data_IF_646739576482
#
_entry.id   IF_646739576482
#
_cell.length_a   1.000
_cell.length_b   1.000
_cell.length_c   1.000
_cell.angle_alpha   90.00
_cell.angle_beta   90.00
_cell.angle_gamma   90.00
#
_symmetry.space_group_name_H-M   'P 1'
#
loop_
_entity.id
_entity.type
_entity.pdbx_description
1 polymer ?
#
# COMPACT_ATOMS: atom_id res chain seq x y z
N UNK A 1 -19.82 -19.38 3.19
CA UNK A 1 -20.12 -20.89 3.09
C UNK A 1 -21.32 -21.69 3.50
N UNK A 2 -21.25 -22.75 2.26
CA UNK A 2 -22.00 -23.83 2.87
C UNK A 2 -21.75 -24.93 3.00
N UNK A 3 -22.70 -26.04 3.41
CA UNK A 3 -22.36 -27.14 3.81
C UNK A 3 -23.51 -28.37 3.62
N UNK A 4 -23.28 -29.20 2.85
CA UNK A 4 -24.21 -30.10 2.35
C UNK A 4 -23.67 -31.69 3.07
N UNK A 5 -24.82 -31.79 4.04
CA UNK A 5 -24.59 -33.52 4.49
C UNK A 5 -25.33 -34.70 4.02
N UNK A 6 -24.18 -35.62 3.49
CA UNK A 6 -24.96 -36.51 2.82
C UNK A 6 -24.84 -38.04 4.20
N UNK A 7 -25.59 -38.78 4.20
CA UNK A 7 -26.32 -39.64 5.41
C UNK A 7 -26.05 -40.76 5.00
N UNK A 8 -25.08 -41.59 4.19
CA UNK A 8 -25.10 -43.02 3.80
C UNK A 8 -25.37 -44.36 4.82
N UNK A 9 -26.56 -45.16 4.01
CA UNK A 9 -26.99 -46.29 5.45
C UNK A 9 -26.39 -47.42 4.46
N UNK A 10 -25.60 -48.34 4.77
CA UNK A 10 -25.42 -49.86 4.31
C UNK A 10 -26.13 -50.64 5.59
N UNK A 11 -26.90 -51.53 4.81
CA UNK A 11 -27.91 -52.10 5.41
C UNK A 11 -27.56 -53.85 5.38
N UNK A 12 -26.57 -54.21 4.20
CA UNK A 12 -26.41 -54.71 3.87
C UNK A 12 -24.82 -56.26 4.89
N UNK A 13 -24.87 -56.86 4.37
CA UNK A 13 -23.72 -57.73 5.49
C UNK A 13 -22.44 -57.83 4.97
N UNK A 14 -22.24 -56.85 4.00
CA UNK A 14 -20.66 -56.39 2.86
C UNK A 14 -20.63 -54.77 2.90
N UNK A 15 -19.42 -54.72 2.89
CA UNK A 15 -19.17 -53.26 2.39
C UNK A 15 -19.31 -53.06 0.90
N UNK A 16 -19.73 -51.54 1.20
CA UNK A 16 -20.36 -51.07 -0.15
C UNK A 16 -18.86 -49.64 -0.06
N UNK A 17 -19.25 -49.73 -1.64
CA UNK A 17 -18.34 -48.37 -2.08
C UNK A 17 -19.93 -47.68 -2.75
N UNK A 18 -19.86 -46.38 -2.33
CA UNK A 18 -20.99 -45.12 -2.91
C UNK A 18 -20.26 -44.18 -3.78
N UNK A 19 -20.93 -43.84 -4.95
CA UNK A 19 -20.07 -42.95 -5.56
C UNK A 19 -20.79 -41.63 -5.14
N UNK A 20 -20.84 -40.74 -4.35
CA UNK A 20 -21.67 -39.48 -4.35
C UNK A 20 -20.96 -38.52 -5.27
N UNK A 21 -22.73 -37.62 -5.89
CA UNK A 21 -21.86 -36.55 -6.82
C UNK A 21 -22.68 -35.39 -6.02
N UNK A 22 -21.65 -34.76 -5.80
CA UNK A 22 -21.98 -33.00 -5.53
C UNK A 22 -21.89 -32.03 -6.93
N UNK A 23 -22.85 -31.18 -6.81
CA UNK A 23 -23.20 -30.30 -8.25
C UNK A 23 -21.57 -29.75 -7.93
N UNK A 24 -21.13 -29.22 -8.68
CA UNK A 24 -20.23 -28.33 -8.94
C UNK A 24 -20.64 -27.15 -10.16
N UNK A 25 -20.60 -26.25 -9.54
CA UNK A 25 -20.87 -24.82 -10.52
C UNK A 25 -19.86 -24.43 -11.11
N UNK A 26 -19.09 -24.47 -12.22
CA UNK A 26 -17.88 -23.81 -13.01
C UNK A 26 -17.72 -22.30 -13.17
N UNK A 27 -19.01 -21.82 -13.29
CA UNK A 27 -19.24 -20.22 -13.04
C UNK A 27 -18.95 -19.70 -11.82
N UNK A 28 -19.28 -20.34 -10.90
CA UNK A 28 -19.24 -20.04 -9.22
C UNK A 28 -18.12 -20.32 -8.55
N UNK A 29 -17.45 -19.41 -8.56
CA UNK A 29 -15.95 -19.56 -7.27
C UNK A 29 -15.85 -20.15 -6.42
N UNK A 30 -16.59 -21.19 -5.99
CA UNK A 30 -16.68 -21.75 -4.78
C UNK A 30 -15.62 -22.73 -4.33
N UNK A 31 -14.99 -22.70 -3.43
CA UNK A 31 -13.91 -23.67 -3.40
C UNK A 31 -14.29 -24.63 -2.20
N UNK A 32 -13.85 -25.89 -2.06
CA UNK A 32 -13.79 -27.14 -1.38
C UNK A 32 -13.22 -26.81 -0.07
N UNK A 33 -13.55 -26.65 1.11
CA UNK A 33 -12.73 -26.68 2.43
C UNK A 33 -13.34 -27.44 3.46
N UNK A 34 -12.17 -27.70 3.64
CA UNK A 34 -12.17 -28.88 4.80
C UNK A 34 -13.37 -30.12 4.52
N UNK A 35 -13.03 -30.86 3.42
CA UNK A 35 -14.05 -31.86 2.76
C UNK A 35 -12.24 -32.39 1.91
N UNK A 36 -12.84 -34.07 1.92
CA UNK A 36 -12.06 -35.03 1.48
C UNK A 36 -11.69 -34.77 -0.22
N UNK A 37 -9.91 -34.60 -0.62
CA UNK A 37 -10.34 -34.10 -2.13
C UNK A 37 -11.29 -35.44 -3.51
N UNK A 38 -11.80 -34.89 -4.06
CA UNK A 38 -13.01 -35.69 -5.15
C UNK A 38 -12.22 -36.85 -5.81
N UNK A 39 -12.29 -38.00 -6.00
CA UNK A 39 -11.84 -39.02 -6.37
C UNK A 39 -12.06 -38.25 -8.40
N UNK A 40 -12.62 -37.86 -8.67
CA UNK A 40 -12.69 -37.32 -9.72
C UNK A 40 -13.57 -36.19 -10.20
N UNK A 41 -13.37 -35.61 -11.02
CA UNK A 41 -14.17 -34.08 -11.33
C UNK A 41 -14.63 -34.12 -12.64
N UNK A 42 -15.99 -34.26 -12.98
CA UNK A 42 -16.32 -34.15 -14.58
C UNK A 42 -17.39 -32.77 -14.51
N UNK A 43 -17.76 -32.40 -15.95
CA UNK A 43 -18.12 -31.23 -16.22
C UNK A 43 -18.88 -30.46 -14.89
N UNK A 44 -20.06 -30.93 -14.14
CA UNK A 44 -20.68 -30.37 -13.41
C UNK A 44 -20.95 -31.00 -11.69
N UNK A 45 -19.79 -32.02 -11.76
CA UNK A 45 -19.75 -32.69 -10.48
C UNK A 45 -18.40 -32.91 -9.65
N UNK A 46 -18.13 -32.79 -8.38
CA UNK A 46 -17.92 -33.45 -7.78
C UNK A 46 -17.88 -35.03 -7.52
N UNK A 47 -16.93 -35.87 -7.68
CA UNK A 47 -16.86 -37.10 -7.35
C UNK A 47 -16.11 -37.88 -6.12
N UNK A 48 -17.06 -37.87 -5.18
CA UNK A 48 -16.07 -38.48 -4.01
C UNK A 48 -16.66 -39.93 -3.84
N UNK A 49 -15.82 -40.96 -3.99
CA UNK A 49 -15.64 -42.18 -3.50
C UNK A 49 -15.34 -42.70 -2.08
N UNK A 50 -17.15 -43.24 -1.88
CA UNK A 50 -17.15 -43.42 -0.05
C UNK A 50 -17.32 -44.90 0.32
N UNK A 51 -16.05 -45.60 1.07
CA UNK A 51 -16.38 -46.57 1.60
C UNK A 51 -17.48 -47.12 2.68
N UNK A 52 -18.77 -47.55 3.07
CA UNK A 52 -19.31 -48.02 4.06
C UNK A 52 -19.32 -49.07 4.42
N UNK A 53 -19.35 -49.44 5.76
CA UNK A 53 -19.06 -50.67 5.96
C UNK A 53 -19.93 -51.51 6.50
N UNK A 54 -20.15 -53.09 6.62
CA UNK A 54 -21.63 -53.58 6.64
C UNK A 54 -22.24 -53.04 8.15
N UNK A 55 -23.66 -53.21 8.36
CA UNK A 55 -24.64 -52.74 8.90
C UNK A 55 -24.31 -51.43 9.89
N UNK A 56 -23.82 -50.22 8.89
CA UNK A 56 -23.50 -49.44 9.09
C UNK A 56 -24.09 -47.58 8.48
N UNK A 57 -23.75 -46.89 9.05
CA UNK A 57 -23.97 -45.44 8.86
C UNK A 57 -23.00 -44.69 9.07
N UNK A 58 -22.86 -44.05 7.73
CA UNK A 58 -21.79 -43.00 7.60
C UNK A 58 -22.32 -41.89 6.69
N UNK A 59 -21.94 -40.68 7.67
CA UNK A 59 -22.23 -39.39 7.07
C UNK A 59 -20.86 -38.56 6.34
N UNK A 60 -20.89 -38.11 5.55
CA UNK A 60 -19.92 -37.15 4.50
C UNK A 60 -20.40 -36.00 4.04
N UNK A 61 -19.78 -34.98 4.57
CA UNK A 61 -20.12 -33.73 4.68
C UNK A 61 -19.08 -32.83 3.72
N UNK A 62 -19.97 -32.20 2.33
CA UNK A 62 -19.17 -31.20 1.46
C UNK A 62 -19.41 -29.70 2.21
N UNK A 63 -18.22 -29.25 2.28
CA UNK A 63 -18.46 -27.81 2.35
C UNK A 63 -17.65 -27.26 1.86
N UNK A 64 -18.16 -25.90 1.25
CA UNK A 64 -17.63 -25.29 0.12
C UNK A 64 -17.58 -23.79 0.68
N UNK A 65 -16.69 -22.77 0.51
CA UNK A 65 -16.63 -21.61 0.32
C UNK A 65 -16.26 -20.74 -0.86
N UNK A 66 -16.58 -19.37 -0.49
CA UNK A 66 -17.19 -18.63 -2.21
C UNK A 66 -15.85 -17.72 -1.45
N UNK A 67 -14.94 -17.33 -1.90
CA UNK A 67 -14.13 -16.31 -1.30
C UNK A 67 -14.26 -15.04 -1.25
N UNK A 68 -14.17 -14.32 -0.54
CA UNK A 68 -14.44 -12.56 -0.48
C UNK A 68 -13.26 -12.40 -1.31
N UNK A 69 -14.02 -11.70 -2.04
CA UNK A 69 -12.49 -10.71 -3.04
C UNK A 69 -12.79 -9.16 -2.47
N UNK A 70 -11.88 -8.74 -1.76
CA UNK A 70 -12.24 -7.13 -1.75
C UNK A 70 -11.11 -6.60 -2.45
N UNK A 71 -11.41 -5.84 -3.58
CA UNK A 71 -10.17 -4.65 -4.16
C UNK A 71 -10.39 -3.60 -3.82
N UNK A 72 -9.11 -3.16 -3.24
CA UNK A 72 -8.42 -1.91 -2.43
C UNK A 72 -7.65 -1.37 -3.56
N UNK A 73 -7.99 0.14 -4.14
CA UNK A 73 -7.33 1.00 -4.67
C UNK A 73 -5.64 1.69 -3.17
N UNK A 74 -4.59 1.09 -3.37
CA UNK A 74 -3.53 1.48 -2.34
C UNK A 74 -2.91 3.24 -2.62
N UNK A 75 -3.51 3.60 -3.60
CA UNK A 75 -3.89 5.16 -3.25
C UNK A 75 -3.91 5.71 -2.23
N UNK A 76 -5.61 5.50 -1.75
CA UNK A 76 -6.17 5.84 -0.50
C UNK A 76 -5.86 4.86 0.46
N UNK A 77 -5.13 4.24 1.16
CA UNK A 77 -5.38 3.60 2.03
C UNK A 77 -4.39 4.30 3.34
N UNK A 78 -5.31 4.98 4.34
CA UNK A 78 -4.99 5.41 5.49
C UNK A 78 -4.41 4.17 6.63
N UNK A 79 -3.99 5.08 7.98
CA UNK A 79 -3.79 4.23 9.40
C UNK A 79 -5.02 3.48 9.59
N UNK A 80 -5.74 4.63 9.66
CA UNK A 80 -7.32 3.90 10.11
C UNK A 80 -8.15 3.60 9.38
N UNK A 81 -7.71 3.04 7.87
CA UNK A 81 -8.17 2.21 7.09
C UNK A 81 -7.28 0.65 7.59
N UNK A 82 -6.06 0.30 7.79
CA UNK A 82 -5.62 -0.81 7.66
C UNK A 82 -6.05 -0.84 9.52
N UNK A 83 -5.87 0.28 10.56
CA UNK A 83 -6.39 -0.95 11.76
C UNK A 83 -8.34 -0.97 11.41
N UNK A 84 -8.88 -1.04 10.58
CA UNK A 84 -10.11 -1.53 10.64
C UNK A 84 -10.14 -2.66 9.67
N UNK A 85 -8.89 -3.05 8.60
CA UNK A 85 -9.19 -4.46 7.84
C UNK A 85 -8.41 -5.48 8.76
N UNK A 86 -7.28 -5.20 10.08
CA UNK A 86 -6.81 -5.91 10.95
C UNK A 86 -7.88 -6.36 12.27
N UNK A 87 -8.88 -5.22 12.06
CA UNK A 87 -9.71 -5.87 13.03
C UNK A 87 -10.90 -6.64 12.75
N UNK A 88 -10.58 -6.27 11.41
CA UNK A 88 -12.21 -7.41 10.33
C UNK A 88 -11.28 -9.02 9.99
N UNK A 89 -9.94 -8.74 10.78
CA UNK A 89 -9.42 -10.15 10.41
C UNK A 89 -8.98 -10.34 8.74
N UNK A 90 -9.00 -9.21 7.46
CA UNK A 90 -8.87 -9.23 6.63
C UNK A 90 -7.20 -8.82 6.23
N UNK A 91 -6.30 -8.80 6.99
CA UNK A 91 -5.30 -9.00 6.88
C UNK A 91 -4.02 -9.61 7.63
N UNK A 92 -3.69 -10.58 6.84
CA UNK A 92 -2.26 -11.00 7.10
C UNK A 92 -0.59 -10.10 8.33
N UNK A 93 -0.37 -10.53 9.08
CA UNK A 93 0.79 -9.85 9.63
C UNK A 93 1.68 -9.04 8.51
N UNK A 94 1.50 -10.05 7.81
CA UNK A 94 3.09 -9.40 6.20
C UNK A 94 2.04 -8.67 5.57
N UNK A 95 1.33 -8.37 5.56
CA UNK A 95 0.25 -7.43 4.33
C UNK A 95 0.03 -6.07 5.48
N UNK A 96 -0.39 -6.44 6.64
CA UNK A 96 0.05 -5.33 7.73
C UNK A 96 1.09 -4.41 7.22
N UNK A 97 1.93 -5.30 7.75
CA UNK A 97 3.61 -4.26 7.75
C UNK A 97 3.71 -3.86 6.30
N UNK A 98 3.72 -4.23 5.28
CA UNK A 98 3.85 -4.19 3.93
C UNK A 98 2.99 -2.57 3.86
N UNK A 99 1.91 -2.41 4.45
CA UNK A 99 1.18 -1.35 4.46
C UNK A 99 1.00 0.10 5.49
N UNK A 100 1.70 -0.45 6.68
CA UNK A 100 2.31 0.44 7.23
C UNK A 100 3.33 1.05 6.44
N UNK A 101 4.47 0.45 5.98
CA UNK A 101 5.44 0.82 5.34
C UNK A 101 5.15 1.67 4.28
N UNK A 102 3.88 1.68 3.60
CA UNK A 102 3.74 2.54 2.38
C UNK A 102 3.26 3.94 2.92
N UNK A 103 2.07 3.81 4.09
CA UNK A 103 1.84 4.94 5.27
C UNK A 103 3.34 5.60 5.58
N UNK A 104 4.03 4.98 5.95
CA UNK A 104 5.38 6.20 6.37
C UNK A 104 6.35 6.74 5.18
N UNK A 105 6.58 5.83 3.79
CA UNK A 105 6.86 6.56 3.05
C UNK A 105 6.27 7.81 2.49
N UNK A 106 4.77 8.03 2.92
CA UNK A 106 3.45 8.53 2.03
C UNK A 106 4.09 10.14 3.21
N UNK A 107 3.68 9.81 4.49
CA UNK A 107 4.00 10.53 5.33
C UNK A 107 5.21 11.36 5.29
N UNK A 108 6.62 10.42 5.42
CA UNK A 108 7.89 11.40 4.85
C UNK A 108 7.86 12.05 3.57
N UNK A 109 7.03 12.05 2.77
CA UNK A 109 7.37 12.31 1.01
C UNK A 109 6.39 13.76 1.55
N UNK A 110 5.68 13.97 2.09
CA UNK A 110 4.32 14.68 2.81
C UNK A 110 5.71 16.08 3.32
N UNK A 111 6.11 15.36 4.61
CA UNK A 111 7.40 16.23 5.28
C UNK A 111 7.99 16.43 4.17
N UNK A 112 8.61 15.97 3.59
CA UNK A 112 10.02 16.63 2.56
C UNK A 112 9.30 17.28 1.53
N UNK A 113 7.79 17.69 1.59
CA UNK A 113 7.36 18.74 0.41
C UNK A 113 7.01 19.91 0.93
N UNK A 114 6.62 20.09 2.59
CA UNK A 114 6.55 21.17 3.26
C UNK A 114 8.12 22.20 3.37
N UNK A 115 8.96 21.13 4.28
CA UNK A 115 10.65 21.48 3.75
C UNK A 115 10.82 22.21 2.64
N UNK A 116 10.68 21.48 1.48
CA UNK A 116 10.66 22.21 0.18
C UNK A 116 10.27 23.58 0.16
N UNK A 117 8.91 23.68 0.59
CA UNK A 117 8.16 25.05 0.19
C UNK A 117 8.54 25.84 1.18
N UNK A 118 9.12 25.80 2.52
CA UNK A 118 9.10 26.53 3.49
C UNK A 118 10.97 27.29 2.35
N UNK A 119 11.78 26.38 1.98
CA UNK A 119 13.18 26.52 1.48
C UNK A 119 13.15 27.27 0.25
N UNK A 120 12.26 27.39 -0.41
CA UNK A 120 11.61 28.15 -1.75
C UNK A 120 11.43 29.58 -1.64
N UNK A 121 10.01 29.73 -0.41
CA UNK A 121 9.96 30.90 0.15
C UNK A 121 10.96 31.31 0.55
N UNK A 122 12.04 30.93 1.69
CA UNK A 122 13.23 31.27 2.14
C UNK A 122 14.43 32.40 1.11
N UNK A 123 14.20 31.38 -0.25
CA UNK A 123 15.16 31.33 -1.21
C UNK A 123 14.58 32.98 -2.11
N UNK A 124 13.44 32.73 -2.30
CA UNK A 124 12.41 34.05 -2.77
C UNK A 124 12.14 35.05 -2.38
N UNK A 125 12.78 34.84 -0.73
CA UNK A 125 12.78 36.35 0.10
C UNK A 125 13.78 36.91 -0.36
N UNK A 126 14.85 36.59 0.14
CA UNK A 126 16.23 36.81 0.01
C UNK A 126 16.30 37.44 -1.33
N UNK A 127 15.96 36.63 -2.45
CA UNK A 127 16.22 37.00 -4.03
C UNK A 127 15.55 38.28 -4.08
N UNK A 128 14.52 38.94 -3.03
CA UNK A 128 13.38 39.95 -3.71
C UNK A 128 13.95 41.04 -2.47
N UNK A 129 14.86 40.81 -1.43
CA UNK A 129 15.68 41.63 -0.66
C UNK A 129 17.19 41.91 -1.50
N UNK A 130 17.85 40.80 -1.96
CA UNK A 130 18.56 41.46 -2.86
C UNK A 130 18.10 42.87 -3.83
N UNK A 131 16.97 42.29 -4.77
CA UNK A 131 16.84 43.23 -6.04
C UNK A 131 16.26 44.25 -5.11
N UNK A 132 16.31 44.66 -4.37
CA UNK A 132 15.44 45.92 -3.15
C UNK A 132 16.91 46.60 -2.81
N UNK A 133 17.65 45.81 -2.77
CA UNK A 133 19.28 46.47 -1.78
C UNK A 133 19.80 47.11 -3.47
N UNK A 134 19.91 46.36 -4.64
CA UNK A 134 20.67 46.74 -5.82
C UNK A 134 19.94 48.29 -6.13
N UNK A 135 18.84 48.61 -5.99
CA UNK A 135 17.68 49.26 -6.52
C UNK A 135 18.48 50.61 -5.77
N UNK A 136 18.72 50.12 -4.13
CA UNK A 136 18.53 50.77 -3.34
C UNK A 136 20.06 51.65 -3.37
N UNK A 137 20.89 50.33 -3.61
CA UNK A 137 22.65 50.86 -4.26
C UNK A 137 22.64 51.77 -4.74
N UNK A 138 21.87 51.65 -5.86
CA UNK A 138 21.60 53.02 -7.71
C UNK A 138 21.20 54.09 -7.23
N UNK A 139 20.62 54.20 -6.51
CA UNK A 139 19.77 55.58 -6.17
C UNK A 139 21.03 56.75 -4.96
N UNK A 140 21.84 55.77 -4.31
CA UNK A 140 22.61 56.29 -3.29
C UNK A 140 23.51 57.28 -4.28
N UNK A 141 24.15 58.47 -3.29
CA UNK A 141 25.04 59.40 -4.23
C UNK A 141 26.42 59.76 -3.57
N UNK A 142 27.43 59.85 -3.58
CA UNK A 142 28.67 59.97 -3.22
C UNK A 142 29.02 61.15 -1.75
N UNK A 143 28.01 61.06 -1.07
CA UNK A 143 28.72 61.58 0.26
C UNK A 143 28.79 60.71 1.32
N UNK A 144 29.91 61.27 2.28
CA UNK A 144 30.41 60.37 3.14
C UNK A 144 29.43 59.17 4.38
N UNK A 145 28.31 59.94 4.35
CA UNK A 145 27.32 59.20 5.21
C UNK A 145 26.36 57.91 4.14
N UNK A 146 26.57 58.00 2.57
CA UNK A 146 26.68 57.12 1.86
C UNK A 146 27.20 56.44 1.34
N UNK A 147 28.30 56.04 1.32
CA UNK A 147 29.99 55.24 1.68
C UNK A 147 29.73 54.35 2.68
N UNK A 148 29.26 54.64 4.06
CA UNK A 148 28.69 53.87 5.47
C UNK A 148 28.07 53.33 4.97
N UNK A 149 26.69 53.74 4.33
CA UNK A 149 25.37 52.64 3.68
C UNK A 149 25.76 51.78 2.76
N UNK A 150 26.56 52.46 2.13
CA UNK A 150 26.61 51.54 0.58
C UNK A 150 27.76 50.32 1.29
N UNK A 151 28.67 50.14 2.13
CA UNK A 151 29.42 49.20 2.47
C UNK A 151 28.61 48.23 3.89
N UNK A 152 27.27 48.78 4.14
CA UNK A 152 26.23 47.59 4.80
C UNK A 152 25.67 46.87 4.05
N UNK A 153 25.04 47.52 2.70
CA UNK A 153 24.43 46.76 1.65
C UNK A 153 24.86 45.95 1.25
N UNK A 154 26.38 46.37 0.82
CA UNK A 154 27.37 45.25 0.01
C UNK A 154 27.52 43.88 1.08
N UNK A 155 27.86 44.35 2.51
CA UNK A 155 27.81 43.11 3.52
C UNK A 155 26.90 41.93 3.32
N UNK A 156 25.52 42.86 3.56
CA UNK A 156 24.54 42.06 3.75
C UNK A 156 24.25 41.59 1.91
N UNK A 157 24.34 41.85 0.97
CA UNK A 157 24.26 41.36 -0.16
C UNK A 157 25.23 39.95 -0.28
N UNK A 158 26.49 40.09 0.05
CA UNK A 158 27.32 38.92 0.32
C UNK A 158 26.62 37.97 1.27
N UNK A 159 26.29 38.20 2.75
CA UNK A 159 25.57 36.98 3.40
C UNK A 159 24.57 36.75 2.65
N UNK A 160 23.75 37.57 1.99
CA UNK A 160 22.88 36.57 1.44
C UNK A 160 22.89 35.50 0.49
N UNK A 161 24.15 36.01 -0.69
CA UNK A 161 24.82 34.81 -1.54
C UNK A 161 24.97 33.34 -0.89
N UNK A 162 25.51 33.88 0.35
CA UNK A 162 26.36 32.69 1.02
C UNK A 162 24.93 31.82 1.85
N UNK A 163 23.82 32.55 2.42
CA UNK A 163 22.72 32.22 2.78
C UNK A 163 22.02 31.22 1.17
N UNK A 164 21.87 32.00 0.09
CA UNK A 164 21.00 31.61 -0.76
C UNK A 164 22.05 30.06 -1.56
N UNK A 165 23.31 30.07 -1.41
CA UNK A 165 24.31 28.78 -1.60
C UNK A 165 23.33 27.87 -1.06
N UNK A 166 23.57 28.01 0.25
CA UNK A 166 23.21 26.90 1.29
C UNK A 166 21.74 26.78 0.87
N UNK A 167 20.97 27.29 1.27
CA UNK A 167 19.66 26.92 0.80
C UNK A 167 19.30 25.76 -0.46
N UNK A 168 19.89 26.52 -1.57
CA UNK A 168 19.77 25.94 -2.70
C UNK A 168 20.19 24.74 -3.02
N UNK A 169 21.62 24.50 -2.21
CA UNK A 169 22.11 23.10 -1.83
C UNK A 169 21.20 22.12 -1.08
N UNK A 170 20.38 22.34 -0.07
CA UNK A 170 19.74 22.02 0.78
C UNK A 170 18.41 21.51 0.50
N UNK A 171 17.70 22.47 -0.88
CA UNK A 171 16.88 22.16 -1.86
C UNK A 171 16.81 21.17 -2.69
N UNK A 172 17.91 21.17 -3.11
CA UNK A 172 18.55 20.05 -4.44
C UNK A 172 18.31 18.43 -3.18
N UNK A 173 18.92 18.73 -1.94
CA UNK A 173 18.75 17.34 -1.33
C UNK A 173 17.49 16.98 -1.08
N UNK A 174 16.59 17.97 -0.66
CA UNK A 174 14.95 17.37 -0.30
C UNK A 174 14.74 16.58 -1.87
N UNK A 175 14.88 17.59 -2.77
CA UNK A 175 14.45 16.68 -4.24
C UNK A 175 14.76 15.86 -4.34
N UNK A 176 16.23 15.30 -4.16
CA UNK A 176 16.16 13.90 -4.28
C UNK A 176 16.05 13.09 -3.60
N UNK A 177 15.84 13.45 -2.36
CA UNK A 177 15.22 12.69 -1.15
C UNK A 177 13.69 12.65 -1.59
N UNK A 178 12.80 13.35 -1.77
CA UNK A 178 11.52 13.22 -2.58
C UNK A 178 11.39 12.22 -3.52
N UNK A 179 12.48 12.36 -4.50
CA UNK A 179 12.31 11.51 -5.40
C UNK A 179 12.85 10.04 -5.54
N UNK A 180 13.50 9.68 -4.25
CA UNK A 180 14.09 8.43 -3.28
C UNK A 180 12.65 8.25 -3.09
N UNK A 181 12.03 8.60 -2.18
CA UNK A 181 10.62 8.34 -1.33
C UNK A 181 9.71 7.78 -2.40
N UNK A 182 9.53 8.52 -3.26
CA UNK A 182 8.50 7.93 -4.39
C UNK A 182 9.31 7.20 -5.28
N UNK A 183 9.97 6.64 -5.53
CA UNK A 183 10.58 5.39 -6.47
C UNK A 183 10.07 4.17 -5.36
N UNK A 184 10.78 4.42 -4.59
CA UNK A 184 10.81 3.16 -2.81
C UNK A 184 9.01 3.08 -2.68
N UNK A 185 8.47 4.10 -2.94
CA UNK A 185 6.61 3.77 -2.48
C UNK A 185 5.98 3.27 -3.68
N UNK A 186 5.87 3.48 -5.19
CA UNK A 186 5.61 3.31 -6.34
C UNK A 186 6.29 1.40 -6.04
N UNK A 187 7.77 1.17 -5.90
CA UNK A 187 8.23 0.11 -5.71
C UNK A 187 7.17 -0.84 -4.73
N UNK A 188 6.86 -0.50 -3.96
CA UNK A 188 6.07 -1.31 -2.47
C UNK A 188 4.78 -1.63 -2.72
N UNK A 189 4.34 -0.64 -4.09
CA UNK A 189 3.01 -0.57 -4.10
C UNK A 189 2.45 -1.37 -4.86
N UNK A 190 4.04 -1.53 -6.21
CA UNK A 190 3.82 -2.38 -7.08
C UNK A 190 3.92 -3.83 -7.07
N UNK A 191 4.97 -4.49 -5.68
CA UNK A 191 5.09 -5.61 -5.16
C UNK A 191 4.02 -5.80 -4.46
N UNK A 192 3.35 -5.36 -3.89
CA UNK A 192 1.90 -5.99 -2.98
C UNK A 192 0.59 -5.64 -4.48
N UNK A 193 0.68 -5.21 -5.14
CA UNK A 193 -0.57 -5.35 -6.29
C UNK A 193 -0.28 -6.61 -7.19
N UNK A 194 1.39 -7.45 -7.09
CA UNK A 194 1.48 -8.72 -7.19
C UNK A 194 1.31 -9.46 -6.59
N UNK A 195 1.39 -9.60 -5.01
CA UNK A 195 1.04 -10.21 -4.06
C UNK A 195 -0.56 -10.88 -4.08
N UNK A 196 -1.05 -9.83 -3.70
CA UNK A 196 -2.41 -9.75 -4.30
C UNK A 196 -3.58 -10.36 -4.97
N UNK A 197 -2.77 -10.19 -6.52
CA UNK A 197 -3.55 -10.86 -7.62
C UNK A 197 -2.96 -12.81 -7.64
N UNK A 198 -2.12 -13.21 -6.75
CA UNK A 198 -1.36 -14.37 -6.95
C UNK A 198 -1.77 -14.98 -5.85
N UNK A 199 -2.37 -14.68 -4.78
CA UNK A 199 -3.05 -14.87 -3.64
C UNK A 199 -4.52 -15.45 -3.86
#
# INVERSE_FOLDING_TARGET
>A
MKSTTYSLNNLSDHPKIVYLEHPYHKDEKWQLVKTPKPDDLTENYYRFKITVAPQSSTSFSVREELPEISTYAVSNITTTNIEVFVKANYLNPQLKQALEGIIDLKAQISSTIRQLSEKQAEIGSIARDQERMRENLRALGKTEDEKQLVQRYVSKLSLGEDQLERLRIEEKKLLEQRSSSQKQLDDRVRTLSIEHKIG
#
